data_IF_021065922815
#
_entry.id   IF_021065922815
#
_cell.length_a   1.000
_cell.length_b   1.000
_cell.length_c   1.000
_cell.angle_alpha   90.00
_cell.angle_beta   90.00
_cell.angle_gamma   90.00
#
_symmetry.space_group_name_H-M   'P 1'
#
loop_
_entity.id
_entity.type
_entity.pdbx_description
1 polymer ?
#
# COMPACT_ATOMS: atom_id res chain seq x y z
N UNK A 1 16.13 59.41 -29.89
CA UNK A 1 15.47 57.93 -29.47
C UNK A 1 15.73 57.31 -28.56
N UNK A 2 15.12 56.44 -27.36
CA UNK A 2 15.45 55.74 -26.44
C UNK A 2 14.54 53.92 -27.14
N UNK A 3 15.27 52.90 -27.16
CA UNK A 3 14.02 51.97 -27.61
C UNK A 3 14.52 51.42 -26.40
N UNK A 4 12.55 51.24 -26.23
CA UNK A 4 12.45 50.34 -24.68
C UNK A 4 12.85 48.77 -25.46
N UNK A 5 13.61 47.73 -24.81
CA UNK A 5 13.89 46.80 -25.08
C UNK A 5 12.32 45.61 -24.28
N UNK A 6 10.90 45.17 -25.04
CA UNK A 6 9.93 44.38 -23.83
C UNK A 6 10.71 43.30 -23.63
N UNK A 7 11.25 42.44 -22.37
CA UNK A 7 11.75 41.15 -22.49
C UNK A 7 10.31 40.66 -21.86
N UNK A 8 10.00 39.67 -22.84
CA UNK A 8 8.77 38.77 -22.70
C UNK A 8 9.36 37.24 -22.48
N UNK A 9 8.98 37.38 -21.01
CA UNK A 9 9.12 36.26 -19.76
C UNK A 9 8.28 35.16 -20.46
N UNK A 10 8.95 34.25 -20.87
CA UNK A 10 7.86 32.83 -21.33
C UNK A 10 7.87 31.89 -19.85
N UNK A 11 6.88 32.00 -19.33
CA UNK A 11 6.53 31.04 -18.20
C UNK A 11 6.81 29.53 -18.66
N UNK A 12 7.55 28.93 -19.16
CA UNK A 12 7.15 27.38 -19.29
C UNK A 12 6.48 26.73 -17.93
N UNK A 13 5.37 26.26 -17.78
CA UNK A 13 5.17 25.71 -16.84
C UNK A 13 5.62 24.22 -16.93
N UNK A 14 6.40 23.26 -16.65
CA UNK A 14 7.21 22.23 -16.75
C UNK A 14 6.02 20.99 -15.68
N UNK A 15 4.96 21.10 -16.54
CA UNK A 15 4.02 19.55 -16.09
C UNK A 15 4.52 18.58 -16.30
N UNK A 16 4.77 17.81 -15.36
CA UNK A 16 5.50 16.64 -15.05
C UNK A 16 3.93 15.42 -15.90
N UNK A 17 4.74 15.05 -16.85
CA UNK A 17 3.52 14.26 -17.21
C UNK A 17 3.65 12.51 -16.53
N UNK A 18 2.64 12.46 -15.90
CA UNK A 18 3.16 11.00 -15.40
C UNK A 18 1.86 10.06 -15.87
N UNK A 19 2.61 9.37 -17.27
CA UNK A 19 2.06 8.58 -17.89
C UNK A 19 2.37 7.28 -17.40
N UNK A 20 0.72 7.24 -16.71
CA UNK A 20 0.16 5.56 -16.35
C UNK A 20 -0.73 4.99 -16.90
N UNK A 21 -0.90 4.24 -17.60
CA UNK A 21 -2.09 3.73 -19.02
C UNK A 21 -2.85 2.48 -17.94
N UNK A 22 -2.05 1.52 -16.98
CA UNK A 22 -2.89 0.72 -15.80
C UNK A 22 -3.30 1.32 -14.70
N UNK A 23 -2.88 2.42 -13.73
CA UNK A 23 -3.64 2.95 -13.06
C UNK A 23 -4.53 3.76 -13.18
N UNK A 24 -5.54 3.61 -14.04
CA UNK A 24 -7.18 4.25 -14.68
C UNK A 24 -7.54 3.27 -14.63
N UNK A 25 -7.32 2.28 -15.21
CA UNK A 25 -7.89 1.30 -15.62
C UNK A 25 -9.33 0.86 -14.58
N UNK A 26 -8.74 0.87 -13.15
CA UNK A 26 -9.75 0.98 -12.28
C UNK A 26 -10.59 1.84 -11.65
N UNK A 27 -9.89 3.06 -11.63
CA UNK A 27 -10.63 4.44 -11.18
C UNK A 27 -11.83 4.36 -11.07
N UNK A 28 -12.96 3.91 -11.96
CA UNK A 28 -14.52 3.82 -11.96
C UNK A 28 -14.90 2.75 -11.33
N UNK A 29 -14.11 1.65 -10.77
CA UNK A 29 -14.69 0.30 -10.36
C UNK A 29 -15.23 0.88 -8.89
N UNK A 30 -16.34 0.50 -8.39
CA UNK A 30 -17.24 0.62 -7.23
C UNK A 30 -16.67 -0.55 -6.29
N UNK A 31 -15.66 -1.11 -6.78
CA UNK A 31 -15.43 -2.14 -5.05
C UNK A 31 -14.15 -1.44 -5.25
N UNK A 32 -13.82 0.04 -5.37
CA UNK A 32 -12.52 0.79 -4.53
C UNK A 32 -13.16 2.53 -4.10
N UNK A 33 -14.40 2.33 -4.18
CA UNK A 33 -15.38 3.14 -3.57
C UNK A 33 -15.90 2.84 -2.24
N UNK A 34 -14.69 3.77 -1.32
CA UNK A 34 -15.05 3.48 0.29
C UNK A 34 -16.31 3.82 0.31
N UNK A 35 -17.13 3.32 1.57
CA UNK A 35 -17.84 3.92 2.00
C UNK A 35 -18.26 3.90 3.34
N UNK A 36 -17.14 2.74 4.20
CA UNK A 36 -17.23 2.89 5.48
C UNK A 36 -15.42 1.98 5.96
N UNK A 37 -15.02 2.38 6.94
CA UNK A 37 -13.92 1.23 7.20
C UNK A 37 -14.05 1.43 9.03
N UNK A 38 -13.40 0.20 9.68
CA UNK A 38 -13.80 0.24 11.06
C UNK A 38 -12.28 -1.09 11.45
N UNK A 39 -12.26 -0.53 12.56
CA UNK A 39 -11.13 -1.18 13.47
C UNK A 39 -11.64 -1.23 14.83
N UNK A 40 -11.59 -2.83 15.11
CA UNK A 40 -12.27 -3.29 16.65
C UNK A 40 -11.48 -4.28 17.32
N UNK A 41 -11.31 -3.92 18.31
CA UNK A 41 -10.35 -4.66 19.29
C UNK A 41 -11.04 -5.63 19.93
N UNK A 42 -11.30 -6.81 19.14
CA UNK A 42 -11.79 -7.91 19.91
C UNK A 42 -11.42 -8.50 21.03
N UNK A 43 -11.30 -7.87 22.52
CA UNK A 43 -10.77 -8.52 23.81
C UNK A 43 -11.00 -10.17 24.11
N UNK A 44 -11.92 -10.74 23.37
CA UNK A 44 -11.91 -11.95 23.63
C UNK A 44 -11.04 -12.74 22.82
N UNK A 45 -10.70 -12.44 22.59
CA UNK A 45 -9.61 -13.16 21.25
C UNK A 45 -8.45 -12.21 21.08
N UNK A 46 -7.80 -11.61 21.59
CA UNK A 46 -7.23 -9.99 21.51
C UNK A 46 -6.29 -10.01 20.17
N UNK A 47 -7.35 -10.02 19.25
CA UNK A 47 -6.88 -9.32 17.72
C UNK A 47 -7.65 -7.91 18.17
N UNK A 48 -7.44 -7.35 16.76
CA UNK A 48 -8.13 -6.11 15.78
C UNK A 48 -8.81 -6.71 14.62
N UNK A 49 -10.03 -6.31 14.48
CA UNK A 49 -10.35 -6.56 13.49
C UNK A 49 -10.61 -5.34 12.35
N UNK A 50 -10.09 -5.62 11.29
CA UNK A 50 -10.30 -4.04 10.09
C UNK A 50 -10.82 -4.49 9.15
N UNK A 51 -11.87 -3.52 8.90
CA UNK A 51 -13.01 -3.57 7.98
C UNK A 51 -12.83 -2.44 7.17
N UNK A 52 -12.52 -2.97 6.07
CA UNK A 52 -13.19 -1.85 4.88
C UNK A 52 -15.11 -2.83 4.03
N UNK A 53 -15.65 -1.54 4.18
CA UNK A 53 -16.85 -1.40 2.79
C UNK A 53 -16.81 -0.45 2.05
N UNK A 54 -16.75 -1.04 0.57
CA UNK A 54 -16.73 -0.46 -0.64
C UNK A 54 -18.58 -0.67 -1.03
N UNK A 55 -18.77 0.44 -1.63
CA UNK A 55 -19.82 0.20 -2.87
C UNK A 55 -19.79 -0.86 -3.71
N UNK A 56 -19.14 -1.26 -4.33
CA UNK A 56 -19.43 -2.44 -4.98
C UNK A 56 -18.95 -3.89 -4.50
N UNK A 57 -18.18 -4.60 -4.85
CA UNK A 57 -18.09 -5.94 -3.95
C UNK A 57 -16.27 -6.25 -3.84
N UNK A 58 -15.98 -6.17 -2.11
CA UNK A 58 -14.94 -6.15 -1.86
C UNK A 58 -13.76 -6.66 -2.72
N UNK A 59 -12.62 -6.77 -3.15
CA UNK A 59 -11.59 -7.69 -3.92
C UNK A 59 -12.13 -8.55 -4.74
N UNK A 60 -13.58 -8.22 -5.56
CA UNK A 60 -13.72 -8.95 -6.78
C UNK A 60 -12.61 -8.66 -7.54
N UNK A 61 -12.29 -7.33 -7.62
CA UNK A 61 -11.19 -6.81 -8.84
C UNK A 61 -9.73 -6.81 -8.46
N UNK A 62 -9.39 -7.69 -9.08
CA UNK A 62 -7.71 -7.93 -9.15
C UNK A 62 -7.22 -7.47 -10.25
N UNK A 63 -5.88 -7.14 -10.54
CA UNK A 63 -4.69 -6.28 -10.98
C UNK A 63 -4.89 -7.69 -12.37
N UNK A 64 -4.71 -6.65 -13.41
CA UNK A 64 -4.48 -7.63 -15.00
C UNK A 64 -2.75 -8.13 -14.66
N UNK A 65 -2.26 -8.85 -14.95
CA UNK A 65 -1.01 -8.84 -14.72
C UNK A 65 -0.22 -8.58 -15.82
N UNK A 66 0.84 -8.36 -15.78
CA UNK A 66 1.75 -7.97 -17.01
C UNK A 66 2.81 -9.02 -17.03
N UNK A 67 3.07 -10.10 -16.34
CA UNK A 67 4.04 -11.22 -16.61
C UNK A 67 5.49 -11.02 -16.08
N UNK A 68 5.79 -9.87 -15.19
CA UNK A 68 6.75 -9.81 -15.21
C UNK A 68 6.97 -8.84 -13.48
N UNK A 69 8.25 -9.08 -12.66
CA UNK A 69 8.30 -7.86 -11.38
C UNK A 69 8.39 -6.36 -11.87
N UNK A 70 9.17 -6.10 -13.25
CA UNK A 70 9.00 -4.62 -13.68
C UNK A 70 7.64 -4.19 -13.59
N UNK A 71 7.54 -2.92 -13.40
CA UNK A 71 6.31 -2.51 -13.48
C UNK A 71 4.94 -3.19 -13.49
N UNK A 72 5.20 -3.94 -12.34
CA UNK A 72 3.79 -4.97 -11.58
C UNK A 72 3.28 -4.60 -11.33
N UNK A 73 2.17 -4.02 -11.37
CA UNK A 73 0.57 -4.01 -10.79
C UNK A 73 0.32 -4.40 -9.28
N UNK A 74 -0.23 -3.26 -8.60
CA UNK A 74 -0.67 -3.72 -7.08
C UNK A 74 -1.86 -2.93 -6.76
N UNK A 75 -2.98 -3.95 -6.43
CA UNK A 75 -4.05 -2.86 -6.08
C UNK A 75 -4.45 -3.37 -4.04
N UNK A 76 -4.77 -2.34 -3.43
CA UNK A 76 -4.26 -2.03 -2.35
C UNK A 76 -5.72 -1.34 -1.44
N UNK A 77 -6.31 -2.15 -0.45
CA UNK A 77 -7.25 -1.57 0.35
C UNK A 77 -6.03 -1.24 1.73
N UNK A 78 -5.54 -0.33 2.12
CA UNK A 78 -5.11 0.31 2.87
C UNK A 78 -5.41 1.11 4.19
N UNK A 79 -5.25 0.54 5.29
CA UNK A 79 -5.31 1.59 6.52
C UNK A 79 -3.81 2.42 7.32
N UNK A 80 -3.68 3.70 6.82
CA UNK A 80 -2.99 4.16 7.01
C UNK A 80 -2.97 4.60 8.69
N UNK A 81 -2.19 4.11 9.72
CA UNK A 81 -2.48 4.20 10.90
C UNK A 81 -1.20 5.59 11.61
N UNK A 82 -1.45 5.72 12.97
CA UNK A 82 -0.74 6.65 13.83
C UNK A 82 0.22 5.11 14.80
N UNK A 83 0.54 4.52 14.23
CA UNK A 83 1.39 2.97 14.73
C UNK A 83 2.59 3.86 14.45
N UNK A 84 3.85 3.24 15.52
CA UNK A 84 5.15 3.47 15.23
C UNK A 84 5.92 1.94 14.49
N UNK A 85 7.02 2.23 13.58
CA UNK A 85 7.50 1.08 13.09
C UNK A 85 7.83 0.26 13.95
N UNK A 86 8.42 0.96 14.84
CA UNK A 86 8.78 -0.28 16.09
C UNK A 86 7.39 -1.36 16.81
N UNK A 87 6.07 -0.54 16.72
CA UNK A 87 5.06 -1.57 16.88
C UNK A 87 4.97 -2.86 15.95
N UNK A 88 5.27 -2.44 14.94
CA UNK A 88 5.22 -4.29 13.80
C UNK A 88 6.01 -4.14 13.70
N UNK A 89 7.16 -4.54 14.69
CA UNK A 89 8.16 -4.93 14.44
C UNK A 89 9.39 -4.66 13.59
N UNK A 90 9.22 -3.19 12.58
CA UNK A 90 10.73 -2.29 12.18
C UNK A 90 11.90 -1.86 13.26
N UNK A 91 12.42 -1.93 12.48
CA UNK A 91 13.46 -0.91 13.09
C UNK A 91 12.76 0.64 13.21
N UNK A 92 13.09 1.33 14.21
CA UNK A 92 12.82 3.08 14.22
C UNK A 92 13.04 3.98 12.85
N UNK A 93 12.22 4.49 12.39
CA UNK A 93 12.19 5.20 11.03
C UNK A 93 11.03 6.11 11.00
N UNK A 94 10.96 6.87 10.28
CA UNK A 94 10.44 8.18 9.77
C UNK A 94 9.73 7.61 8.54
N UNK A 95 8.36 7.94 8.96
CA UNK A 95 7.22 7.35 7.52
C UNK A 95 5.54 7.19 8.76
N UNK A 96 4.51 6.47 7.83
CA UNK A 96 3.49 6.74 7.82
C UNK A 96 2.91 5.12 8.73
N UNK A 97 2.85 4.12 9.44
CA UNK A 97 2.82 2.75 9.32
C UNK A 97 1.48 2.46 8.87
N UNK A 98 1.47 1.74 7.64
CA UNK A 98 -0.04 0.91 7.00
C UNK A 98 -0.01 -0.11 7.42
N UNK A 99 -1.42 -0.81 7.59
CA UNK A 99 -1.88 -2.03 6.50
C UNK A 99 -2.32 -2.20 5.49
N UNK A 100 -1.71 -2.59 4.45
CA UNK A 100 -2.12 -2.87 3.40
C UNK A 100 -2.83 -4.63 3.12
N UNK A 101 -3.76 -4.74 2.66
CA UNK A 101 -4.28 -5.41 2.17
C UNK A 101 -4.14 -5.23 0.18
N UNK A 102 -3.39 -6.11 0.02
CA UNK A 102 -2.79 -6.33 -1.41
C UNK A 102 -3.03 -7.51 -2.47
N UNK A 103 -2.96 -7.43 -3.65
CA UNK A 103 -3.36 -8.28 -4.83
C UNK A 103 -2.27 -7.65 -5.56
N UNK A 104 -1.41 -8.65 -6.12
CA UNK A 104 -0.53 -8.75 -7.10
C UNK A 104 0.07 -9.86 -7.74
N UNK A 105 -0.61 -9.86 -9.14
CA UNK A 105 -0.27 -11.35 -9.81
C UNK A 105 1.11 -11.47 -10.49
N UNK A 106 1.89 -10.73 -10.13
CA UNK A 106 3.02 -10.70 -11.19
C UNK A 106 4.47 -11.48 -10.19
N UNK A 107 4.09 -10.82 -8.52
CA UNK A 107 5.63 -11.35 -7.57
C UNK A 107 4.94 -12.14 -6.60
N UNK A 108 5.27 -12.72 -6.03
CA UNK A 108 5.02 -13.61 -4.72
C UNK A 108 5.98 -12.94 -3.61
N UNK A 109 5.40 -12.61 -2.73
CA UNK A 109 6.53 -11.66 -1.42
C UNK A 109 5.61 -12.37 0.04
N UNK A 110 4.56 -13.38 -0.18
CA UNK A 110 4.30 -14.07 0.71
C UNK A 110 4.77 -15.44 1.27
N UNK A 111 6.01 -16.22 0.60
CA UNK A 111 6.60 -17.75 0.11
C UNK A 111 6.22 -18.78 1.45
N UNK A 112 5.79 -18.04 2.44
CA UNK A 112 5.80 -18.91 3.64
C UNK A 112 4.39 -19.70 3.69
N UNK A 113 3.62 -19.01 3.10
CA UNK A 113 2.48 -18.78 3.13
C UNK A 113 1.41 -19.71 1.86
N UNK A 114 0.87 -20.56 1.89
CA UNK A 114 -0.04 -21.14 0.90
C UNK A 114 -1.70 -20.09 1.20
N UNK A 115 -1.79 -18.99 0.61
CA UNK A 115 -3.06 -18.28 0.57
C UNK A 115 -4.02 -19.27 0.02
N UNK A 116 -3.60 -19.77 -0.98
CA UNK A 116 -4.92 -20.77 -1.87
C UNK A 116 -5.59 -21.83 -1.14
N UNK A 117 -4.17 -22.75 -0.69
CA UNK A 117 -4.21 -23.96 0.03
C UNK A 117 -4.16 -25.26 -1.28
N UNK A 118 -3.02 -24.68 -2.15
CA UNK A 118 -3.14 -25.59 -3.40
C UNK A 118 -1.87 -26.12 -3.00
N UNK A 119 -1.19 -26.27 -2.26
CA UNK A 119 0.23 -26.67 -2.14
C UNK A 119 1.44 -26.02 -2.29
N UNK A 120 1.16 -24.57 -3.67
CA UNK A 120 2.47 -24.05 -4.24
C UNK A 120 2.38 -22.62 -3.29
N UNK A 121 3.77 -22.42 -2.77
CA UNK A 121 3.69 -21.15 -2.04
C UNK A 121 3.80 -19.48 -2.70
N UNK A 122 4.34 -20.19 -4.30
CA UNK A 122 5.28 -19.01 -5.17
C UNK A 122 3.83 -18.57 -6.07
N UNK A 123 2.78 -18.88 -5.78
CA UNK A 123 2.02 -18.59 -7.47
C UNK A 123 0.47 -17.44 -6.18
N UNK A 124 0.73 -17.17 -5.18
CA UNK A 124 -0.33 -16.48 -4.63
C UNK A 124 -0.36 -15.15 -4.56
N UNK A 125 0.25 -14.52 -5.24
CA UNK A 125 0.06 -12.89 -5.35
C UNK A 125 -1.21 -12.28 -5.25
N UNK A 126 -2.07 -13.02 -6.59
CA UNK A 126 -3.25 -12.63 -6.54
C UNK A 126 -4.29 -12.69 -5.71
N UNK A 127 -4.44 -13.86 -4.74
CA UNK A 127 -5.20 -13.68 -3.38
C UNK A 127 -4.96 -12.58 -2.64
N UNK A 128 -5.71 -12.15 -2.24
CA UNK A 128 -5.63 -11.01 -1.28
C UNK A 128 -4.92 -11.34 0.25
N UNK A 129 -3.80 -10.62 0.30
CA UNK A 129 -3.31 -10.81 1.75
C UNK A 129 -2.85 -9.44 2.55
N UNK A 130 -2.02 -9.23 3.69
CA UNK A 130 -1.90 -8.39 4.66
C UNK A 130 0.07 -8.08 4.17
N UNK A 131 -0.03 -6.51 4.57
CA UNK A 131 1.21 -6.22 4.89
C UNK A 131 1.29 -4.95 5.78
N UNK A 132 2.32 -5.38 6.65
CA UNK A 132 2.63 -3.66 6.78
C UNK A 132 3.78 -3.00 6.07
N UNK A 133 3.62 -1.94 6.34
CA UNK A 133 4.37 -0.93 5.05
C UNK A 133 4.93 0.33 6.13
N UNK A 134 5.65 1.03 5.65
CA UNK A 134 6.00 2.29 6.12
C UNK A 134 6.28 3.38 4.66
N UNK A 135 5.68 4.03 4.56
CA UNK A 135 4.55 5.06 3.64
C UNK A 135 5.56 6.29 3.95
N UNK A 136 6.47 6.34 2.99
CA UNK A 136 7.17 8.31 2.58
C UNK A 136 6.60 8.93 2.02
N UNK A 137 6.83 10.03 1.80
CA UNK A 137 6.53 10.84 0.77
C UNK A 137 7.41 10.80 -0.13
N UNK A 138 6.56 10.72 -1.59
CA UNK A 138 7.70 10.67 -2.79
C UNK A 138 7.01 11.52 -4.02
N UNK A 139 7.29 12.26 -4.59
CA UNK A 139 7.37 13.06 -5.75
C UNK A 139 7.40 12.55 -7.46
N UNK A 140 8.10 11.10 -6.81
CA UNK A 140 8.18 10.37 -8.24
C UNK A 140 7.19 9.94 -8.59
N UNK A 141 6.09 9.78 -7.89
CA UNK A 141 4.83 9.27 -8.92
C UNK A 141 3.56 10.49 -8.04
N UNK A 142 2.89 10.12 -9.02
CA UNK A 142 1.47 11.10 -8.64
C UNK A 142 0.55 10.46 -7.36
N UNK A 143 0.61 9.96 -7.11
CA UNK A 143 -0.07 9.43 -5.08
C UNK A 143 0.30 10.24 -4.30
N UNK A 144 1.56 10.88 -5.00
CA UNK A 144 2.30 11.42 -3.26
C UNK A 144 3.67 10.45 -2.41
N UNK A 145 2.99 8.83 -2.22
CA UNK A 145 4.11 8.51 -1.41
C UNK A 145 4.05 7.14 -2.08
N UNK A 146 5.59 6.30 -1.19
CA UNK A 146 6.11 4.84 -1.85
C UNK A 146 6.53 4.53 -0.42
N UNK A 147 6.57 2.93 -0.49
CA UNK A 147 7.08 2.31 0.28
C UNK A 147 8.33 2.73 0.77
N UNK A 148 9.04 3.05 1.95
CA UNK A 148 10.03 3.12 2.50
C UNK A 148 11.33 2.12 1.67
N UNK A 149 11.95 2.39 1.02
CA UNK A 149 13.51 1.78 0.41
C UNK A 149 14.47 2.12 1.53
N UNK A 150 15.41 0.76 1.92
CA UNK A 150 16.52 0.55 2.30
C UNK A 150 17.76 0.57 1.34
N UNK A 151 18.89 0.53 2.11
CA UNK A 151 19.85 -0.37 0.86
C UNK A 151 20.05 -2.01 1.69
N UNK A 152 20.46 -2.57 0.81
CA UNK A 152 20.67 -4.34 1.55
C UNK A 152 21.28 -4.32 2.66
N UNK A 153 22.69 -3.51 2.29
CA UNK A 153 23.47 -3.79 3.51
C UNK A 153 23.30 -2.48 5.11
N UNK A 154 22.28 -1.63 4.95
CA UNK A 154 21.57 -1.15 6.17
C UNK A 154 21.40 -2.21 7.66
N UNK A 155 21.41 -1.84 8.40
CA UNK A 155 21.63 -2.87 9.59
C UNK A 155 20.42 -2.17 9.87
N UNK A 156 19.04 -2.77 9.46
CA UNK A 156 17.46 -2.66 9.66
C UNK A 156 17.16 -3.91 10.28
N UNK A 157 15.93 -3.55 11.46
CA UNK A 157 15.25 -4.89 11.77
C UNK A 157 13.92 -4.73 11.28
N UNK A 158 13.93 -6.08 10.78
CA UNK A 158 12.62 -6.20 10.27
C UNK A 158 11.62 -7.80 10.46
N UNK A 159 10.25 -7.53 10.38
CA UNK A 159 9.83 -8.86 10.92
C UNK A 159 10.26 -10.32 10.23
N UNK A 160 10.39 -11.21 11.24
CA UNK A 160 10.83 -12.35 10.14
C UNK A 160 9.84 -12.73 8.84
N UNK A 161 8.63 -12.44 8.58
CA UNK A 161 7.47 -12.37 7.39
C UNK A 161 8.14 -11.23 6.61
N UNK A 162 9.55 -11.38 6.37
CA UNK A 162 9.37 -9.63 5.21
C UNK A 162 10.33 -10.57 4.28
N UNK A 163 9.77 -10.33 3.03
CA UNK A 163 10.48 -11.04 1.99
C UNK A 163 11.90 -10.10 1.70
N UNK A 164 12.51 -10.65 0.45
CA UNK A 164 13.52 -10.19 0.40
C UNK A 164 13.94 -8.89 -0.47
N UNK A 165 12.87 -8.04 -0.07
CA UNK A 165 12.75 -6.62 -0.96
C UNK A 165 13.53 -5.78 -0.24
N UNK A 166 14.57 -4.92 -0.28
CA UNK A 166 15.18 -3.61 0.08
C UNK A 166 14.10 -2.48 0.77
N UNK A 167 12.88 -3.03 1.30
CA UNK A 167 12.01 -2.03 1.63
C UNK A 167 11.52 -2.40 2.60
N UNK A 168 11.08 -1.50 3.59
CA UNK A 168 10.15 -1.35 4.89
C UNK A 168 8.42 -2.35 4.30
N UNK A 169 8.61 -3.50 4.69
CA UNK A 169 7.80 -4.25 4.14
C UNK A 169 7.45 -5.67 5.08
N UNK A 170 6.48 -6.15 5.44
CA UNK A 170 6.22 -7.44 5.87
C UNK A 170 4.87 -8.01 5.42
N UNK A 171 5.36 -9.82 5.43
CA UNK A 171 4.09 -10.26 4.56
C UNK A 171 3.55 -11.04 5.94
N UNK A 172 2.84 -10.88 6.88
CA UNK A 172 2.47 -11.79 8.20
C UNK A 172 1.15 -13.10 7.39
N UNK A 173 0.82 -13.94 7.47
CA UNK A 173 -0.11 -14.72 7.14
C UNK A 173 -1.69 -14.54 7.99
N UNK A 174 -1.96 -13.35 8.23
CA UNK A 174 -3.20 -12.94 8.62
C UNK A 174 -4.09 -13.57 7.40
N UNK A 175 -5.03 -13.71 8.36
CA UNK A 175 -6.25 -14.07 7.07
C UNK A 175 -6.95 -13.10 6.54
N UNK A 176 -6.96 -12.85 5.57
CA UNK A 176 -7.88 -12.17 4.44
C UNK A 176 -9.25 -12.89 4.23
N UNK A 177 -10.30 -12.03 4.19
CA UNK A 177 -11.54 -12.45 4.13
C UNK A 177 -12.84 -11.02 3.12
N UNK A 178 -13.23 -11.86 1.92
CA UNK A 178 -13.85 -10.92 0.69
C UNK A 178 -15.43 -11.36 1.56
N UNK A 179 -16.39 -10.60 1.69
CA UNK A 179 -17.64 -11.31 1.73
C UNK A 179 -18.38 -10.10 1.13
N UNK A 180 -19.40 -10.24 -0.19
CA UNK A 180 -20.29 -9.12 -0.66
C UNK A 180 -19.59 -8.06 -0.88
N UNK A 181 -19.66 -6.80 -0.16
CA UNK A 181 -18.90 -5.51 -0.31
C UNK A 181 -17.51 -5.26 0.92
N UNK A 182 -17.35 -6.10 1.54
CA UNK A 182 -16.56 -6.01 2.82
C UNK A 182 -15.53 -6.96 2.61
N UNK A 183 -14.24 -6.47 2.50
CA UNK A 183 -12.82 -7.19 2.68
C UNK A 183 -12.42 -6.71 4.40
N UNK A 184 -11.93 -8.18 5.19
CA UNK A 184 -11.72 -7.90 6.35
C UNK A 184 -10.22 -8.90 6.70
N UNK A 185 -9.77 -8.32 7.71
CA UNK A 185 -8.39 -9.05 8.48
C UNK A 185 -8.31 -8.85 9.62
N UNK A 186 -7.72 -10.03 10.66
CA UNK A 186 -8.00 -10.31 11.64
C UNK A 186 -6.78 -9.92 11.95
N UNK A 187 -5.96 -9.01 13.16
CA UNK A 187 -4.34 -9.00 13.59
C UNK A 187 -4.30 -9.56 15.29
N UNK A 188 -3.41 -10.08 15.37
CA UNK A 188 -3.60 -10.32 16.98
C UNK A 188 -2.57 -9.23 17.45
N UNK A 189 -3.26 -8.51 18.52
CA UNK A 189 -2.51 -7.64 19.30
C UNK A 189 -1.38 -7.14 19.62
N UNK A 190 -0.48 -9.06 19.97
CA UNK A 190 0.55 -9.12 20.29
C UNK A 190 1.64 -8.52 18.91
N UNK A 191 1.34 -9.13 17.76
CA UNK A 191 1.35 -8.62 16.38
C UNK A 191 2.15 -7.10 16.13
N UNK A 192 1.51 -6.06 16.78
CA UNK A 192 0.98 -4.87 16.72
C UNK A 192 1.73 -4.38 18.44
N UNK A 193 2.41 -5.43 19.17
CA UNK A 193 3.24 -4.77 20.40
C UNK A 193 2.11 -3.95 21.48
N UNK A 194 0.82 -4.94 21.50
CA UNK A 194 -0.55 -4.74 22.08
C UNK A 194 -1.22 -3.41 21.94
N UNK A 195 -0.39 -2.75 21.18
CA UNK A 195 -1.08 -1.17 20.62
C UNK A 195 -2.53 -1.61 20.38
N UNK A 196 -3.01 -0.73 21.28
CA UNK A 196 -4.95 -1.03 21.04
C UNK A 196 -5.39 0.26 21.07
N UNK A 197 -4.81 0.87 20.55
CA UNK A 197 -5.24 2.94 20.62
C UNK A 197 -4.63 2.95 19.98
N UNK A 198 -4.95 3.30 18.62
CA UNK A 198 -4.24 4.18 16.96
C UNK A 198 -5.57 5.15 16.50
N UNK A 199 -4.97 6.37 16.18
CA UNK A 199 -5.60 6.73 15.08
C UNK A 199 -5.55 6.52 13.82
N UNK A 200 -6.91 5.60 12.37
CA UNK A 200 -6.45 5.33 11.20
C UNK A 200 -7.37 5.95 10.33
N UNK A 201 -6.91 5.88 8.89
CA UNK A 201 -7.70 6.34 7.96
C UNK A 201 -8.13 4.89 6.97
N UNK A 202 -9.08 4.99 5.94
CA UNK A 202 -9.11 4.02 4.65
C UNK A 202 -8.90 4.51 3.40
N UNK A 203 -8.20 3.75 2.79
CA UNK A 203 -7.64 4.34 1.35
C UNK A 203 -7.64 2.86 0.72
N UNK A 204 -8.02 3.38 -0.76
CA UNK A 204 -8.14 2.63 -1.86
C UNK A 204 -6.97 2.93 -2.84
N UNK A 205 -6.19 2.23 -3.66
CA UNK A 205 -4.82 2.37 -4.45
C UNK A 205 -4.60 1.61 -5.50
N UNK A 206 -4.32 2.00 -6.09
CA UNK A 206 -2.72 1.55 -7.19
C UNK A 206 -1.62 1.74 -6.85
N UNK A 207 -0.78 0.39 -6.72
CA UNK A 207 0.50 0.90 -6.61
C UNK A 207 1.16 -0.08 -7.84
N UNK A 208 2.72 0.10 -7.99
CA UNK A 208 3.05 -0.26 -9.01
C UNK A 208 4.68 -0.69 -8.75
N UNK A 209 5.42 -1.63 -8.78
CA UNK A 209 6.84 -2.20 -8.77
C UNK A 209 7.35 -1.35 -9.97
N UNK A 210 8.79 -0.69 -9.60
CA UNK A 210 9.91 -0.47 -10.40
C UNK A 210 11.05 -1.54 -9.84
N UNK A 211 11.24 -2.43 -10.79
CA UNK A 211 12.66 -2.72 -10.93
C UNK A 211 13.27 -3.69 -12.57
N UNK A 212 13.88 -2.46 -12.64
CA UNK A 212 14.14 -2.48 -13.81
C UNK A 212 15.55 -2.88 -14.35
N UNK A 213 15.69 -4.15 -15.65
CA UNK A 213 16.71 -4.86 -15.53
C UNK A 213 17.83 -3.64 -15.43
N UNK A 214 18.61 -3.82 -14.46
CA UNK A 214 20.29 -2.90 -13.99
C UNK A 214 20.17 -2.75 -12.48
N UNK A 215 18.82 -2.45 -11.98
CA UNK A 215 18.56 -2.04 -11.11
C UNK A 215 18.00 -0.69 -10.53
N UNK A 216 17.27 -0.20 -9.71
CA UNK A 216 16.04 0.89 -9.28
C UNK A 216 16.16 1.63 -10.60
N UNK A 217 15.77 2.24 -10.80
CA UNK A 217 15.86 3.60 -11.46
C UNK A 217 15.44 4.94 -10.35
N UNK A 218 16.22 5.53 -10.88
CA UNK A 218 15.98 6.79 -9.49
C UNK A 218 14.51 7.70 -10.03
N UNK A 219 14.05 7.32 -11.03
CA UNK A 219 13.10 8.12 -11.85
C UNK A 219 11.46 7.84 -10.74
N UNK A 220 11.79 6.85 -10.20
CA UNK A 220 10.60 5.85 -9.68
C UNK A 220 10.94 5.03 -8.52
N UNK A 221 10.22 5.05 -7.25
CA UNK A 221 10.03 4.23 -6.16
C UNK A 221 10.20 2.81 -6.68
N UNK A 222 10.64 1.84 -5.40
CA UNK A 222 10.95 0.05 -5.93
C UNK A 222 9.15 -0.06 -5.75
N UNK A 223 8.38 0.38 -5.10
CA UNK A 223 6.94 0.37 -4.93
C UNK A 223 6.32 1.72 -4.28
N UNK A 224 5.66 2.32 -5.48
CA UNK A 224 5.08 3.78 -5.44
C UNK A 224 3.37 3.44 -6.16
N UNK A 225 2.70 4.85 -5.00
CA UNK A 225 1.29 4.88 -5.08
C UNK A 225 0.95 5.37 -6.29
N UNK A 226 0.42 5.24 -7.62
CA UNK A 226 0.32 6.10 -8.87
C UNK A 226 -1.28 6.27 -9.39
N UNK A 227 -1.84 5.69 -7.86
CA UNK A 227 -3.30 6.11 -8.52
C UNK A 227 -4.10 6.05 -6.83
N UNK A 228 -4.84 6.88 -6.34
CA UNK A 228 -5.92 7.08 -4.95
C UNK A 228 -6.70 6.88 -5.57
N UNK A 229 -7.51 5.91 -5.58
CA UNK A 229 -9.21 5.98 -5.59
C UNK A 229 -10.17 6.27 -4.87
N UNK A 230 -10.13 6.26 -3.56
CA UNK A 230 -10.90 6.84 -2.64
C UNK A 230 -9.62 6.73 -1.17
N UNK A 231 -10.24 7.78 -0.50
CA UNK A 231 -9.78 8.49 0.43
C UNK A 231 -11.41 8.26 1.66
N UNK A 232 -11.23 7.67 2.64
CA UNK A 232 -12.44 7.87 3.47
C UNK A 232 -12.42 8.70 4.36
N UNK A 233 -11.85 9.53 4.84
CA UNK A 233 -11.38 11.32 5.41
C UNK A 233 -11.75 12.07 4.16
N UNK A 234 -11.08 11.53 2.87
CA UNK A 234 -11.17 12.49 2.35
C UNK A 234 -10.07 13.07 1.80
N UNK A 235 -9.58 13.77 2.99
CA UNK A 235 -7.82 14.45 3.09
C UNK A 235 -6.50 13.81 3.82
N UNK A 236 -7.02 12.62 4.10
CA UNK A 236 -6.07 11.27 4.64
C UNK A 236 -5.60 12.12 6.65
N UNK A 237 -6.35 12.29 6.72
CA UNK A 237 -6.36 13.06 8.29
C UNK A 237 -6.20 11.91 9.28
N UNK A 238 -6.68 10.95 8.88
CA UNK A 238 -6.18 9.79 10.26
C UNK A 238 -7.52 10.13 11.37
N UNK A 239 -8.71 10.51 10.85
CA UNK A 239 -9.70 11.14 12.31
C UNK A 239 -10.17 9.45 13.05
N UNK A 240 -9.93 8.13 12.44
CA UNK A 240 -10.95 7.50 12.85
C UNK A 240 -10.20 6.50 14.30
N UNK A 241 -10.42 6.39 14.82
CA UNK A 241 -10.12 5.55 16.31
C UNK A 241 -10.59 4.04 16.64
N UNK A 242 -9.57 2.97 16.99
CA UNK A 242 -10.21 1.78 17.22
C UNK A 242 -11.02 2.24 18.31
N UNK A 243 -12.09 0.65 18.27
CA UNK A 243 -13.08 0.51 19.30
C UNK A 243 -12.85 -0.33 20.01
#
# INVERSE_FOLDING_TARGET
MKKKFLTIVAFISFTTAFACDHCKQYEDSKDFKIKSAQVTHNKKYGTLEFEIIVEGKAGKTVPTPVGKLDMAPVLGYVFPTTLKPEDVGFSPTEGIVALALTSHPDFDDSPLWDENADGKFDNDGIVWHPHWVVLVQDKRVKGGLSVKEYKKADPITKPKTAPDMPMYMDSPGFPVVTQNNAIRVSVPAYRINNKVSFNYDAVACYLQVSAPEGGMSMDKPMLGVYNVYSVLSKNLSLPYKVK
#
